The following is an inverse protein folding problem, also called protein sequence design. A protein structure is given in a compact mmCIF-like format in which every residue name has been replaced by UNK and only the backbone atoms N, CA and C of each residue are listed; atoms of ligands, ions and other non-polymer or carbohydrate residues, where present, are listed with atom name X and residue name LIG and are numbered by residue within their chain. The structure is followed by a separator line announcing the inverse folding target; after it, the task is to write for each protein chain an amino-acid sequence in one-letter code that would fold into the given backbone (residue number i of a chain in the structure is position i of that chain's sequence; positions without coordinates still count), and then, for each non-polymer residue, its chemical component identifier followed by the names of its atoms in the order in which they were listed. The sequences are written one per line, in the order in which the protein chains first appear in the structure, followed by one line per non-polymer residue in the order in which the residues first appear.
data_IF_921024156364
#
_entry.id   IF_921024156364
#
_cell.length_a   1.000
_cell.length_b   1.000
_cell.length_c   1.000
_cell.angle_alpha   90.00
_cell.angle_beta   90.00
_cell.angle_gamma   90.00
#
_symmetry.space_group_name_H-M   'P 1'
#
loop_
_entity.id
_entity.type
_entity.pdbx_description
1 polymer ?
#
# COMPACT_ATOMS: atom_id res chain seq x y z
N UNK A 1 24.58 -5.37 35.26
CA UNK A 1 24.42 -6.48 34.53
C UNK A 1 24.23 -6.06 33.23
N UNK A 2 24.89 -6.65 32.19
CA UNK A 2 24.69 -6.21 30.98
C UNK A 2 24.12 -7.26 30.52
N UNK A 3 22.49 -7.18 29.54
CA UNK A 3 21.67 -8.39 29.03
C UNK A 3 22.34 -8.72 27.76
N UNK A 4 23.29 -9.22 28.23
CA UNK A 4 24.06 -10.02 26.40
C UNK A 4 22.88 -11.05 26.30
N UNK A 5 21.78 -10.98 25.75
CA UNK A 5 21.22 -11.67 25.07
C UNK A 5 21.17 -11.55 23.40
N UNK A 6 22.04 -12.52 22.75
CA UNK A 6 22.17 -12.58 21.60
C UNK A 6 20.64 -12.78 20.87
N UNK A 7 20.12 -11.80 20.81
CA UNK A 7 18.43 -12.25 20.27
C UNK A 7 18.51 -12.26 18.28
N UNK A 8 18.50 -13.38 17.97
CA UNK A 8 18.78 -13.72 16.84
C UNK A 8 17.25 -12.49 16.01
N UNK A 9 17.50 -12.36 14.91
CA UNK A 9 16.53 -11.49 13.94
C UNK A 9 15.96 -12.34 13.64
N UNK A 10 14.74 -12.42 13.85
CA UNK A 10 13.47 -13.41 13.87
C UNK A 10 13.85 -13.74 12.27
N UNK A 11 13.45 -14.92 12.04
CA UNK A 11 12.83 -15.35 10.61
C UNK A 11 11.40 -14.72 9.81
N UNK A 12 11.09 -14.13 10.79
CA UNK A 12 9.96 -13.58 9.75
C UNK A 12 9.22 -11.87 10.41
N UNK A 13 8.84 -11.01 9.95
CA UNK A 13 8.71 -9.77 10.23
C UNK A 13 7.17 -9.11 9.45
N UNK A 14 6.33 -8.88 10.39
CA UNK A 14 4.79 -8.32 9.80
C UNK A 14 4.96 -6.53 9.89
N UNK A 15 4.10 -6.30 9.28
CA UNK A 15 4.16 -4.21 9.07
C UNK A 15 2.43 -4.64 8.61
N UNK A 16 2.20 -3.32 9.64
CA UNK A 16 0.52 -3.13 8.99
C UNK A 16 0.77 -1.14 8.18
N UNK A 17 -0.36 -1.01 7.20
CA UNK A 17 -0.25 -0.09 6.74
C UNK A 17 -1.41 0.09 6.69
N UNK A 18 -2.05 1.85 6.65
CA UNK A 18 -3.12 2.18 6.76
C UNK A 18 -3.31 3.78 6.23
N UNK A 19 -3.90 4.01 4.84
CA UNK A 19 -3.90 5.22 4.56
C UNK A 19 -5.16 5.82 3.82
N UNK A 20 -5.41 7.25 3.86
CA UNK A 20 -7.22 7.20 3.81
C UNK A 20 -6.40 8.63 2.25
N UNK A 21 -7.58 9.27 1.56
CA UNK A 21 -7.67 10.29 1.06
C UNK A 21 -9.25 10.65 0.32
N UNK A 22 -9.57 11.91 0.34
CA UNK A 22 -10.04 12.42 0.09
C UNK A 22 -10.82 12.47 -1.40
N UNK A 23 -12.03 12.41 -1.70
CA UNK A 23 -12.50 12.20 -2.84
C UNK A 23 -13.07 13.27 -3.63
N UNK A 24 -12.28 13.61 -4.85
CA UNK A 24 -12.72 15.39 -5.08
C UNK A 24 -12.74 15.27 -6.57
N UNK A 25 -13.41 16.45 -7.18
CA UNK A 25 -13.82 16.01 -8.78
C UNK A 25 -12.51 16.82 -9.40
N UNK A 26 -12.33 16.76 -10.94
CA UNK A 26 -11.03 16.99 -11.81
C UNK A 26 -9.67 15.54 -11.47
N UNK A 27 -9.59 14.72 -10.45
CA UNK A 27 -8.66 13.75 -10.64
C UNK A 27 -9.58 12.66 -11.19
N UNK A 28 -8.05 11.75 -12.00
CA UNK A 28 -8.44 10.37 -12.44
C UNK A 28 -8.94 9.56 -11.03
N UNK A 29 -9.29 8.76 -10.38
CA UNK A 29 -9.23 7.52 -9.33
C UNK A 29 -8.50 6.46 -10.12
N UNK A 30 -7.26 6.72 -9.37
CA UNK A 30 -6.18 5.37 -9.21
C UNK A 30 -6.04 4.82 -7.65
N UNK A 31 -6.43 3.13 -8.12
CA UNK A 31 -6.44 2.18 -6.99
C UNK A 31 -5.53 0.94 -6.99
N UNK A 32 -4.37 0.83 -6.49
CA UNK A 32 -3.93 -0.67 -6.93
C UNK A 32 -2.89 -0.89 -8.37
N UNK A 33 -3.28 0.83 -8.85
CA UNK A 33 -2.27 1.04 -10.06
C UNK A 33 -3.29 0.85 -10.91
N UNK A 34 -4.58 0.74 -11.08
CA UNK A 34 -5.32 0.31 -11.54
C UNK A 34 -6.38 1.87 -12.04
N UNK A 35 -6.65 2.72 -13.21
CA UNK A 35 -7.46 3.43 -13.46
C UNK A 35 -9.10 2.91 -13.44
N UNK A 36 -9.70 3.63 -12.31
CA UNK A 36 -11.06 3.07 -12.58
C UNK A 36 -12.28 4.20 -12.61
N UNK A 37 -12.91 4.07 -13.67
CA UNK A 37 -14.02 5.15 -14.27
C UNK A 37 -14.62 5.08 -13.05
N UNK A 38 -14.57 6.73 -12.65
CA UNK A 38 -15.57 7.38 -11.94
C UNK A 38 -15.49 9.44 -11.74
N UNK A 39 -17.07 9.37 -11.88
CA UNK A 39 -16.71 11.11 -11.39
C UNK A 39 -15.49 11.60 -10.69
N UNK A 40 -15.57 10.80 -9.30
CA UNK A 40 -14.15 11.37 -8.83
C UNK A 40 -13.10 11.08 -8.47
N UNK A 41 -11.88 11.69 -8.15
CA UNK A 41 -10.50 10.94 -8.17
C UNK A 41 -9.78 11.44 -6.60
N UNK A 42 -9.42 10.59 -6.06
CA UNK A 42 -8.41 10.22 -4.99
C UNK A 42 -7.43 12.01 -4.92
N UNK A 43 -7.44 12.55 -3.98
CA UNK A 43 -6.65 13.80 -3.57
C UNK A 43 -5.50 13.50 -2.84
N UNK A 44 -4.06 13.86 -3.20
CA UNK A 44 -2.98 13.68 -2.69
C UNK A 44 -1.92 14.70 -3.43
N UNK A 45 -0.79 14.58 -2.99
CA UNK A 45 0.28 14.88 -3.85
C UNK A 45 0.97 14.59 -4.86
N UNK A 46 1.24 12.86 -4.85
CA UNK A 46 0.99 11.56 -6.22
C UNK A 46 -0.09 11.62 -6.60
N UNK A 47 -0.02 10.38 -7.62
CA UNK A 47 -1.60 10.01 -7.88
C UNK A 47 -2.82 9.66 -6.80
N UNK A 48 -2.05 9.43 -5.74
CA UNK A 48 -2.99 9.48 -4.13
C UNK A 48 -3.58 7.75 -4.28
N UNK A 49 -3.09 6.79 -4.64
CA UNK A 49 -3.39 5.71 -4.71
C UNK A 49 -3.07 4.96 -3.28
N UNK A 50 -4.39 5.03 -2.97
CA UNK A 50 -4.57 4.71 -1.16
C UNK A 50 -4.37 2.88 -0.68
N UNK A 51 -4.40 2.55 -2.00
CA UNK A 51 -4.12 0.97 -1.60
C UNK A 51 -2.55 0.88 -1.69
N UNK A 52 -1.70 1.33 -2.76
CA UNK A 52 0.00 1.12 -2.86
C UNK A 52 0.50 1.95 -1.88
N UNK A 53 -0.22 2.95 -1.10
CA UNK A 53 0.25 3.85 0.16
C UNK A 53 0.37 3.04 1.13
N UNK A 54 -1.07 1.93 1.23
CA UNK A 54 -1.32 1.27 2.82
C UNK A 54 -0.04 0.00 2.49
N UNK A 55 0.17 -0.31 1.45
CA UNK A 55 0.88 -1.82 0.98
C UNK A 55 2.74 -1.10 1.53
N UNK A 56 2.93 -0.37 0.63
CA UNK A 56 4.11 0.45 0.87
C UNK A 56 4.85 0.92 2.45
N UNK A 57 3.53 1.68 3.78
CA UNK A 57 3.69 1.67 4.75
C UNK A 57 3.71 0.11 5.41
N UNK A 58 3.25 -1.09 5.39
CA UNK A 58 3.28 -2.20 5.72
C UNK A 58 4.30 -2.51 5.70
N UNK A 59 5.29 -2.40 4.28
CA UNK A 59 6.41 -3.03 3.83
C UNK A 59 7.65 -2.36 5.04
N UNK A 60 7.41 -1.16 4.64
CA UNK A 60 8.35 -0.26 5.27
C UNK A 60 8.07 -0.41 6.53
N UNK A 61 6.88 -0.35 7.60
CA UNK A 61 7.03 -1.32 9.21
C UNK A 61 7.51 -2.58 9.38
N UNK A 62 7.40 -3.57 8.66
CA UNK A 62 7.78 -4.85 8.31
C UNK A 62 9.76 -5.10 8.57
N UNK A 63 10.07 -3.79 7.48
CA UNK A 63 11.44 -3.93 7.62
C UNK A 63 11.79 -2.94 8.63
N UNK A 64 11.39 -2.21 9.39
CA UNK A 64 10.99 -1.51 10.41
C UNK A 64 12.11 0.11 9.67
N UNK A 65 12.02 0.49 8.51
CA UNK A 65 12.18 1.53 8.14
C UNK A 65 11.74 2.80 8.36
N UNK A 66 10.78 2.56 9.23
CA UNK A 66 9.76 3.93 9.03
C UNK A 66 8.53 3.88 8.10
N UNK A 67 8.09 5.12 7.61
CA UNK A 67 6.78 5.07 6.89
C UNK A 67 6.91 5.96 5.34
N UNK A 68 6.01 6.16 4.59
CA UNK A 68 6.31 6.68 3.05
C UNK A 68 6.45 7.80 3.42
N UNK A 69 6.28 8.75 4.39
CA UNK A 69 6.47 10.28 4.42
C UNK A 69 8.13 10.34 4.35
N UNK A 70 8.81 9.75 5.65
CA UNK A 70 10.01 9.75 5.97
C UNK A 70 10.65 9.39 4.32
N UNK A 71 10.45 8.64 3.37
CA UNK A 71 11.02 8.16 1.78
C UNK A 71 10.71 9.08 1.23
N UNK A 72 9.39 9.81 0.87
CA UNK A 72 8.66 10.31 -0.33
C UNK A 72 7.86 11.29 0.17
N UNK A 73 9.12 12.45 0.50
CA UNK A 73 7.78 13.50 1.50
C UNK A 73 7.17 14.77 0.51
N UNK A 74 6.12 14.85 0.64
CA UNK A 74 5.29 15.52 -0.03
C UNK A 74 5.00 16.81 -0.06
N UNK A 75 6.91 17.56 0.81
CA UNK A 75 6.95 18.31 0.22
C UNK A 75 7.95 18.79 -0.13
N UNK A 76 8.34 17.44 -1.12
CA UNK A 76 9.64 17.54 -2.03
C UNK A 76 9.09 17.10 -3.25
N UNK A 77 9.03 18.50 -4.03
CA UNK A 77 8.53 18.86 -5.72
C UNK A 77 9.44 17.43 -6.30
N UNK A 78 10.33 16.68 -6.42
CA UNK A 78 10.32 15.57 -7.18
C UNK A 78 9.34 14.30 -7.20
N UNK A 79 8.26 14.39 -6.14
CA UNK A 79 7.29 13.33 -6.39
C UNK A 79 6.12 14.24 -6.34
N UNK A 80 5.94 15.12 -6.29
CA UNK A 80 4.41 15.45 -7.18
C UNK A 80 3.80 14.97 -8.54
N UNK A 81 3.03 14.25 -8.16
CA UNK A 81 2.24 13.79 -9.48
C UNK A 81 3.04 12.13 -9.35
N UNK A 82 3.95 11.97 -8.86
CA UNK A 82 4.64 10.42 -8.70
C UNK A 82 3.82 9.52 -8.84
N UNK A 83 4.01 8.63 -9.55
CA UNK A 83 3.25 7.02 -9.58
C UNK A 83 3.56 5.96 -8.49
N UNK A 84 2.70 5.68 -7.90
CA UNK A 84 2.80 5.25 -6.70
C UNK A 84 3.40 3.62 -7.01
N UNK A 85 3.12 3.28 -8.47
CA UNK A 85 3.71 2.39 -8.68
C UNK A 85 5.20 1.99 -8.68
N UNK A 86 5.82 2.71 -8.80
CA UNK A 86 7.33 3.50 -9.38
C UNK A 86 8.19 3.69 -7.60
N UNK A 87 6.81 4.13 -6.75
CA UNK A 87 7.30 4.08 -4.84
C UNK A 87 7.31 2.68 -4.64
N UNK A 88 6.41 1.70 -5.11
CA UNK A 88 6.38 0.60 -4.65
C UNK A 88 7.26 -0.47 -5.07
N UNK A 89 8.04 0.01 -6.16
CA UNK A 89 9.15 -0.77 -6.69
C UNK A 89 10.37 -0.78 -6.06
N UNK A 90 10.93 0.85 -5.89
CA UNK A 90 11.84 1.46 -5.15
C UNK A 90 11.73 1.10 -3.56
N UNK A 91 10.30 0.66 -2.79
CA UNK A 91 10.23 0.19 -1.36
C UNK A 91 10.90 -0.93 -1.33
N UNK A 92 9.95 -2.13 -2.54
CA UNK A 92 10.49 -3.52 -2.61
C UNK A 92 11.78 -3.44 -2.58
N UNK A 93 12.59 -2.80 -3.36
CA UNK A 93 14.10 -3.03 -3.39
C UNK A 93 14.94 -2.52 -2.21
N UNK A 94 14.69 -1.18 -1.06
CA UNK A 94 14.62 -1.47 0.26
C UNK A 94 14.39 -2.26 1.17
N UNK A 95 13.24 -2.90 1.22
CA UNK A 95 13.32 -3.91 1.49
C UNK A 95 14.04 -5.46 1.38
N UNK A 96 14.24 -5.69 0.37
CA UNK A 96 15.63 -6.44 -0.37
C UNK A 96 16.96 -6.49 0.44
N UNK A 97 17.44 -4.94 0.34
CA UNK A 97 17.98 -4.68 1.15
C UNK A 97 18.79 -5.03 2.51
N UNK A 98 17.62 -5.15 2.99
CA UNK A 98 17.89 -5.07 4.57
C UNK A 98 17.58 -6.65 4.66
N UNK A 99 17.75 -7.80 3.69
CA UNK A 99 18.26 -9.31 4.07
C UNK A 99 17.13 -10.05 4.08
N UNK A 100 15.50 -9.28 3.96
CA UNK A 100 14.20 -10.02 4.00
C UNK A 100 13.41 -9.71 2.48
N UNK A 101 12.56 -10.91 1.94
CA UNK A 101 11.91 -11.04 0.99
C UNK A 101 10.50 -11.09 1.50
N UNK A 102 9.86 -10.37 0.26
CA UNK A 102 8.15 -9.92 0.76
C UNK A 102 7.66 -12.16 0.60
N UNK A 103 7.13 -12.41 1.95
CA UNK A 103 6.54 -13.85 2.01
C UNK A 103 4.97 -12.96 1.28
N UNK A 104 4.09 -12.50 1.91
CA UNK A 104 3.10 -12.40 0.77
C UNK A 104 2.56 -10.86 1.62
N UNK A 105 1.38 -10.49 1.19
CA UNK A 105 0.69 -9.26 1.27
C UNK A 105 -0.93 -9.57 1.30
N UNK A 106 -1.94 -8.82 2.31
CA UNK A 106 -2.92 -9.35 2.56
C UNK A 106 -3.87 -7.23 3.03
N UNK A 107 -4.46 -6.97 1.88
CA UNK A 107 -4.86 -5.61 1.25
C UNK A 107 -6.61 -5.55 1.57
N UNK A 108 -7.08 -4.70 2.22
CA UNK A 108 -8.53 -3.98 2.04
C UNK A 108 -8.80 -2.97 2.15
N UNK A 109 -9.42 -2.94 0.48
CA UNK A 109 -9.97 -1.69 0.62
C UNK A 109 -10.99 -1.29 0.99
N UNK A 110 -11.32 0.15 1.57
CA UNK A 110 -12.64 0.30 1.70
C UNK A 110 -13.65 1.46 1.23
N UNK A 111 -14.19 1.34 0.51
CA UNK A 111 -14.93 2.07 -0.71
C UNK A 111 -16.28 1.99 -0.75
N UNK A 112 -17.26 2.99 -0.66
CA UNK A 112 -18.43 2.90 -0.77
C UNK A 112 -19.11 2.97 -2.28
N UNK A 113 -18.23 3.48 -3.42
CA UNK A 113 -18.49 3.50 -4.49
C UNK A 113 -16.90 3.83 -5.00
N UNK A 114 -16.41 3.68 -6.62
CA UNK A 114 -17.29 2.55 -7.37
C UNK A 114 -17.33 1.05 -6.68
N UNK A 115 -17.84 0.01 -6.96
CA UNK A 115 -17.81 -1.55 -6.89
C UNK A 115 -16.24 -1.79 -7.63
N UNK A 116 -15.23 -2.27 -6.28
CA UNK A 116 -13.54 -2.21 -6.54
C UNK A 116 -14.06 -4.09 -6.81
N UNK A 117 -14.58 -4.97 -7.33
CA UNK A 117 -14.66 -6.31 -7.39
C UNK A 117 -13.89 -6.76 -8.40
N UNK A 118 -14.53 -5.34 -9.99
CA UNK A 118 -14.15 -6.20 -11.46
C UNK A 118 -12.77 -5.81 -11.58
N UNK A 119 -12.15 -4.98 -10.65
CA UNK A 119 -10.87 -4.35 -10.73
C UNK A 119 -9.87 -5.21 -10.08
N UNK A 120 -10.48 -5.44 -8.94
CA UNK A 120 -9.09 -6.60 -8.17
C UNK A 120 -8.43 -7.26 -9.15
N UNK A 121 -8.63 -8.33 -10.17
CA UNK A 121 -7.30 -8.95 -10.88
C UNK A 121 -6.49 -8.17 -11.02
N UNK A 122 -6.47 -7.55 -11.45
CA UNK A 122 -5.99 -6.40 -12.65
C UNK A 122 -4.99 -5.76 -11.02
N UNK A 123 -5.40 -5.40 -10.21
CA UNK A 123 -5.00 -4.78 -9.11
C UNK A 123 -3.65 -5.91 -8.75
N UNK A 124 -4.40 -7.05 -8.59
CA UNK A 124 -3.44 -8.09 -8.01
C UNK A 124 -2.05 -8.22 -9.08
N UNK A 125 -2.58 -8.45 -10.13
CA UNK A 125 -1.27 -8.13 -11.22
C UNK A 125 -0.48 -7.33 -11.10
N UNK A 126 -0.71 -6.11 -11.02
CA UNK A 126 0.74 -4.69 -10.68
C UNK A 126 0.79 -5.01 -9.85
N UNK A 127 0.72 -5.34 -8.83
CA UNK A 127 1.01 -5.10 -7.39
C UNK A 127 2.05 -6.51 -7.06
N UNK A 128 1.45 -7.53 -7.70
CA UNK A 128 2.89 -8.46 -7.81
C UNK A 128 3.81 -8.63 -8.48
N UNK A 129 3.45 -7.63 -9.60
CA UNK A 129 4.63 -7.67 -10.72
C UNK A 129 5.54 -6.49 -10.11
N UNK A 130 5.25 -5.32 -9.55
CA UNK A 130 6.18 -4.55 -8.68
C UNK A 130 6.79 -4.99 -7.69
N UNK A 131 6.46 -5.76 -6.87
CA UNK A 131 6.88 -6.71 -6.04
C UNK A 131 7.91 -7.72 -6.02
N UNK A 132 7.89 -7.94 -7.57
CA UNK A 132 8.36 -9.06 -7.52
C UNK A 132 8.40 -10.48 -7.67
N UNK A 133 7.03 -10.76 -6.87
CA UNK A 133 6.05 -11.58 -6.41
C UNK A 133 5.32 -12.36 -6.99
N UNK A 134 4.75 -13.36 -6.95
CA UNK A 134 3.88 -14.51 -7.11
C UNK A 134 2.36 -13.96 -7.10
N UNK A 135 1.38 -13.87 -8.19
CA UNK A 135 0.11 -13.36 -7.85
C UNK A 135 -0.66 -13.77 -6.52
N UNK A 136 -0.26 -15.42 -6.01
CA UNK A 136 -0.84 -16.17 -5.05
C UNK A 136 -0.17 -15.38 -3.72
N UNK A 137 1.00 -14.37 -3.86
CA UNK A 137 1.62 -14.05 -2.84
C UNK A 137 0.52 -12.70 -2.26
N UNK A 138 -0.50 -12.33 -3.28
CA UNK A 138 -1.31 -10.95 -3.17
C UNK A 138 -2.57 -11.44 -2.93
N UNK A 139 -3.10 -10.54 -1.94
CA UNK A 139 -4.18 -10.66 -1.89
C UNK A 139 -5.51 -8.78 -1.62
N UNK A 140 -6.21 -9.01 -2.50
CA UNK A 140 -6.53 -7.46 -2.30
C UNK A 140 -8.32 -8.13 -2.01
N UNK A 141 -9.33 -7.67 -1.09
CA UNK A 141 -10.11 -7.19 -0.50
C UNK A 141 -10.68 -6.21 -0.93
N UNK A 142 -12.13 -5.93 -0.71
CA UNK A 142 -12.75 -4.68 -0.88
C UNK A 142 -14.19 -4.70 0.00
N UNK A 143 -14.41 -3.76 1.10
CA UNK A 143 -15.09 -3.58 1.59
C UNK A 143 -16.26 -2.14 1.34
N UNK A 144 -17.22 -2.20 1.29
CA UNK A 144 -17.94 -0.89 1.72
C UNK A 144 -17.56 -0.52 3.18
N UNK A 145 -18.26 0.61 3.45
CA UNK A 145 -18.34 1.47 5.01
C UNK A 145 -20.10 1.09 5.48
N UNK A 146 -20.86 0.50 4.82
CA UNK A 146 -22.49 0.40 4.95
C UNK A 146 -22.85 1.51 4.97
N UNK A 147 -22.53 2.58 4.25
CA UNK A 147 -23.00 3.86 4.07
C UNK A 147 -22.88 4.73 5.95
N UNK A 148 -21.84 4.13 6.54
CA UNK A 148 -21.64 4.50 7.74
C UNK A 148 -20.12 5.70 7.97
N UNK A 149 -20.21 6.24 8.97
CA UNK A 149 -19.38 7.30 8.65
C UNK A 149 -18.78 8.82 7.29
N UNK A 150 -17.52 9.01 7.09
CA UNK A 150 -17.15 9.62 6.36
C UNK A 150 -16.87 8.74 4.84
N UNK A 151 -16.12 7.46 4.93
CA UNK A 151 -16.47 6.46 4.02
C UNK A 151 -17.44 6.14 3.57
N UNK A 152 -18.39 5.75 4.32
CA UNK A 152 -20.03 5.59 3.84
C UNK A 152 -20.54 6.53 3.31
N UNK A 153 -20.32 7.94 3.16
CA UNK A 153 -20.66 9.16 2.79
C UNK A 153 -20.15 9.63 1.37
N UNK A 154 -18.82 8.83 0.86
CA UNK A 154 -18.54 8.39 -0.38
C UNK A 154 -17.41 10.18 -0.27
N UNK A 155 -17.44 10.44 0.97
CA UNK A 155 -15.93 11.52 1.09
C UNK A 155 -14.37 11.27 1.25
N UNK A 156 -14.35 10.28 0.72
CA UNK A 156 -13.09 9.78 0.64
C UNK A 156 -13.14 7.83 0.64
N UNK A 157 -11.73 7.34 0.61
CA UNK A 157 -11.56 6.08 0.77
C UNK A 157 -10.75 5.91 1.52
N UNK A 158 -10.48 4.66 1.98
CA UNK A 158 -9.60 4.06 2.91
C UNK A 158 -8.57 2.81 2.44
N UNK A 159 -7.41 2.73 2.69
CA UNK A 159 -6.94 0.64 2.74
C UNK A 159 -6.05 1.16 3.98
N UNK A 160 -6.19 -0.73 3.75
CA UNK A 160 -5.48 -1.02 4.79
C UNK A 160 -4.51 -2.61 4.42
N UNK A 161 -3.41 -2.37 4.94
CA UNK A 161 -2.31 -3.40 4.68
C UNK A 161 -1.33 -4.34 5.55
N UNK A 162 -1.44 -5.45 5.47
CA UNK A 162 -0.68 -6.46 6.16
C UNK A 162 0.62 -7.30 5.28
N UNK A 163 1.55 -6.80 5.78
CA UNK A 163 3.01 -7.51 4.83
C UNK A 163 3.55 -8.63 5.88
N UNK A 164 3.51 -9.71 5.33
CA UNK A 164 4.57 -10.76 6.07
C UNK A 164 6.31 -10.58 5.10
N UNK A 165 7.40 -10.55 5.87
CA UNK A 165 8.57 -10.45 5.39
C UNK A 165 9.27 -11.88 5.97
N UNK A 166 9.46 -12.22 4.76
CA UNK A 166 10.57 -14.09 5.36
C UNK A 166 12.39 -13.53 5.37
N UNK A 167 12.89 -13.86 6.08
CA UNK A 167 14.62 -14.06 6.22
C UNK A 167 15.20 -14.16 4.77
N UNK A 168 15.78 -13.49 3.98
CA UNK A 168 16.31 -14.07 2.89
C UNK A 168 17.43 -15.29 3.08
N UNK A 169 17.69 -16.47 2.04
CA UNK A 169 18.41 -17.42 2.22
C UNK A 169 19.71 -17.44 2.56
#
# INVERSE_FOLDING_TARGET
MALASYNPTPPFRIGTGYDNHALVEGRKLIVGGVTIPHRLGLLGHSDADVLLHAIIDSLLGAAALGDIGKHFPDTDPMFAGADSRTLLREVASRVLATGYTIGNVDATIIAQQPKMAPHIPQMVSRIAEDLGVSPQQVNVKAKTNEKLGYLGREEGMAAEAVALLIRAA
#
